data_IF_191974917034
#
_entry.id   IF_191974917034
#
_cell.length_a   1.000
_cell.length_b   1.000
_cell.length_c   1.000
_cell.angle_alpha   90.00
_cell.angle_beta   90.00
_cell.angle_gamma   90.00
#
_symmetry.space_group_name_H-M   'P 1'
#
loop_
_entity.id
_entity.type
_entity.pdbx_description
1 polymer ?
#
# COMPACT_ATOMS: atom_id res chain seq x y z
N UNK A 1 1.80 9.22 14.34
CA UNK A 1 0.67 8.29 13.79
C UNK A 1 -0.21 7.97 14.58
N UNK A 2 -1.29 8.04 14.37
CA UNK A 2 -2.39 7.04 15.23
C UNK A 2 -2.72 5.42 14.82
N UNK A 3 -2.45 4.90 13.40
CA UNK A 3 -2.34 4.13 13.34
C UNK A 3 -1.02 3.09 13.20
N UNK A 4 -1.05 2.14 13.52
CA UNK A 4 0.23 1.21 13.27
C UNK A 4 0.83 0.80 11.87
N UNK A 5 1.81 0.18 11.53
CA UNK A 5 2.21 -0.29 10.57
C UNK A 5 1.41 -0.98 9.66
N UNK A 6 1.33 -2.23 10.85
CA UNK A 6 -0.11 -2.86 10.51
C UNK A 6 -1.38 -2.92 10.23
N UNK A 7 -1.96 -1.68 11.25
CA UNK A 7 -3.22 -1.43 10.28
C UNK A 7 -3.16 -0.65 9.57
N UNK A 8 -2.15 0.08 8.67
CA UNK A 8 -1.77 -0.04 7.22
C UNK A 8 -1.68 -1.24 6.50
N UNK A 9 -1.03 -2.06 6.68
CA UNK A 9 -1.26 -2.92 5.88
C UNK A 9 -2.43 -3.54 5.43
N UNK A 10 -3.49 -3.81 7.03
CA UNK A 10 -4.81 -3.87 6.39
C UNK A 10 -5.15 -3.20 5.63
N UNK A 11 -5.43 -1.78 6.12
CA UNK A 11 -6.19 -1.21 4.97
C UNK A 11 -5.87 -1.32 3.81
N UNK A 12 -4.34 -1.79 3.52
CA UNK A 12 -3.64 -1.77 1.98
C UNK A 12 -4.65 -2.94 1.25
N UNK A 13 -4.72 -4.31 2.32
CA UNK A 13 -4.99 -5.75 1.93
C UNK A 13 -6.89 -5.11 2.21
N UNK A 14 -7.39 -4.74 2.41
CA UNK A 14 -8.98 -4.28 2.74
C UNK A 14 -9.12 -3.78 1.26
N UNK A 15 -8.81 -2.51 0.70
CA UNK A 15 -8.54 -1.18 -0.62
C UNK A 15 -8.08 -2.42 -1.63
N UNK A 16 -7.08 -3.35 -1.96
CA UNK A 16 -6.73 -3.89 -2.78
C UNK A 16 -7.70 -5.02 -2.88
N UNK A 17 -8.54 -5.71 -1.85
CA UNK A 17 -9.42 -6.69 -2.70
C UNK A 17 -11.10 -6.06 -2.59
N UNK A 18 -11.12 -5.08 -2.32
CA UNK A 18 -12.47 -4.34 -3.06
C UNK A 18 -12.06 -3.77 -4.10
N UNK A 19 -11.04 -3.52 -4.60
CA UNK A 19 -10.38 -2.97 -6.26
C UNK A 19 -10.67 -3.92 -7.37
N UNK A 20 -11.79 -3.53 -8.39
CA UNK A 20 -12.34 -4.39 -9.24
C UNK A 20 -11.26 -5.19 -10.39
N UNK A 21 -9.99 -4.00 -10.08
CA UNK A 21 -9.03 -4.79 -11.15
C UNK A 21 -7.86 -5.50 -10.94
N UNK A 22 -7.64 -5.73 -8.65
CA UNK A 22 -6.94 -6.24 -8.58
C UNK A 22 -8.07 -7.48 -7.67
N UNK A 23 -8.76 -7.18 -7.06
CA UNK A 23 -9.54 -8.03 -6.18
C UNK A 23 -8.81 -9.10 -5.39
N UNK A 24 -9.78 -10.04 -4.50
CA UNK A 24 -9.41 -11.03 -3.71
C UNK A 24 -8.03 -11.63 -3.59
N UNK A 25 -8.10 -12.32 -4.76
CA UNK A 25 -7.20 -13.40 -5.36
C UNK A 25 -6.07 -12.68 -5.31
N UNK A 26 -5.42 -11.48 -5.58
CA UNK A 26 -4.04 -11.15 -5.47
C UNK A 26 -4.02 -10.29 -3.95
N UNK A 27 -4.92 -9.46 -3.71
CA UNK A 27 -4.95 -9.38 -1.79
C UNK A 27 -4.61 -10.13 -1.08
N UNK A 28 -5.11 -11.39 -1.18
CA UNK A 28 -4.78 -12.91 -0.15
C UNK A 28 -2.91 -12.69 0.04
N UNK A 29 -2.72 -12.41 -1.12
CA UNK A 29 -0.94 -12.86 -1.40
C UNK A 29 -0.20 -11.80 -1.44
N UNK A 30 -0.64 -10.80 -0.80
CA UNK A 30 0.30 -9.76 -0.35
C UNK A 30 1.82 -9.97 0.79
N UNK A 31 2.97 -10.06 0.44
CA UNK A 31 4.13 -10.30 0.63
C UNK A 31 4.26 -8.48 0.77
N UNK A 32 4.19 -7.74 2.46
CA UNK A 32 4.92 -6.98 2.60
C UNK A 32 6.66 -7.14 2.34
N UNK A 33 7.45 -6.08 1.98
CA UNK A 33 8.71 -5.97 2.18
C UNK A 33 8.96 -4.70 2.79
N UNK A 34 8.48 -3.53 3.01
CA UNK A 34 8.89 -2.99 4.14
C UNK A 34 7.41 -1.88 4.37
N UNK A 35 7.70 -1.37 5.50
CA UNK A 35 6.61 -0.55 5.84
C UNK A 35 7.63 0.61 6.49
N UNK A 36 7.57 1.80 6.44
CA UNK A 36 7.86 3.09 6.79
C UNK A 36 6.92 4.41 6.78
N UNK A 37 7.59 4.88 8.17
CA UNK A 37 7.04 5.85 8.52
C UNK A 37 7.92 7.36 7.57
N UNK A 38 6.35 7.75 6.78
CA UNK A 38 7.76 9.41 5.98
C UNK A 38 6.78 10.14 5.71
N UNK A 39 7.39 11.22 5.33
CA UNK A 39 5.91 12.28 4.88
C UNK A 39 5.93 12.43 3.12
N UNK A 40 4.77 12.37 2.98
CA UNK A 40 4.43 12.10 1.69
C UNK A 40 3.78 13.96 1.26
N UNK A 41 4.40 14.34 0.30
CA UNK A 41 3.79 16.02 -0.40
C UNK A 41 2.88 15.54 -0.79
N UNK A 42 1.74 16.04 -1.45
CA UNK A 42 0.77 16.46 -2.57
C UNK A 42 0.77 17.92 -2.51
N UNK A 43 -0.22 18.02 -4.09
CA UNK A 43 -0.25 19.48 -4.53
C UNK A 43 0.03 20.53 -3.41
N UNK A 44 -1.10 20.59 -2.60
CA UNK A 44 -1.67 21.80 -1.56
C UNK A 44 -1.41 20.74 -0.29
N UNK A 45 -1.24 19.61 0.24
CA UNK A 45 -0.63 19.32 1.76
C UNK A 45 0.36 18.25 2.01
N UNK A 46 0.97 17.86 3.11
CA UNK A 46 2.11 17.14 3.72
C UNK A 46 1.38 16.54 4.43
N UNK A 47 1.35 15.02 4.31
CA UNK A 47 0.54 14.09 5.01
C UNK A 47 2.09 13.06 5.55
N UNK A 48 1.60 12.77 6.82
CA UNK A 48 2.62 12.00 7.32
C UNK A 48 1.92 10.45 6.65
N UNK A 49 2.49 10.05 6.73
CA UNK A 49 2.11 8.58 6.06
C UNK A 49 3.18 7.20 5.97
N UNK A 50 1.98 6.08 6.14
CA UNK A 50 3.20 4.67 6.19
C UNK A 50 3.20 4.40 4.85
N UNK A 51 3.79 4.48 4.04
CA UNK A 51 4.70 4.18 2.87
C UNK A 51 5.02 2.46 3.06
N UNK A 52 3.89 1.50 2.64
CA UNK A 52 4.22 0.13 2.48
C UNK A 52 4.54 -0.30 0.80
N UNK A 53 5.92 -1.08 0.99
CA UNK A 53 6.06 -1.82 -0.32
C UNK A 53 5.69 -3.16 -0.42
N UNK A 54 5.25 -3.44 -1.20
CA UNK A 54 4.65 -5.13 -1.16
C UNK A 54 4.64 -5.70 -2.71
N UNK A 55 4.56 -6.83 -3.14
CA UNK A 55 4.01 -7.95 -3.92
C UNK A 55 3.23 -8.31 -3.62
N UNK A 56 2.75 -9.07 -4.79
CA UNK A 56 1.70 -10.14 -5.25
C UNK A 56 1.84 -11.19 -5.84
N UNK A 57 0.98 -12.14 -5.70
CA UNK A 57 0.98 -13.44 -6.81
C UNK A 57 1.27 -12.95 -7.95
N UNK A 58 0.62 -12.21 -8.50
CA UNK A 58 1.44 -11.28 -10.09
C UNK A 58 2.67 -10.79 -10.36
N UNK A 59 3.46 -10.77 -8.95
CA UNK A 59 4.85 -10.35 -9.48
C UNK A 59 5.57 -11.49 -10.01
N UNK A 60 6.36 -11.81 -10.57
CA UNK A 60 7.55 -12.60 -11.33
C UNK A 60 8.38 -12.85 -10.27
N UNK A 61 8.95 -13.95 -10.11
CA UNK A 61 10.47 -13.80 -9.09
C UNK A 61 11.21 -13.24 -9.91
N UNK A 62 11.79 -12.59 -9.35
CA UNK A 62 12.78 -11.27 -9.98
C UNK A 62 12.58 -10.00 -10.05
N UNK A 63 11.23 -9.48 -10.12
CA UNK A 63 10.85 -8.11 -10.14
C UNK A 63 11.19 -7.41 -9.19
N UNK A 64 12.35 -6.51 -9.73
CA UNK A 64 13.00 -5.67 -8.76
C UNK A 64 12.26 -4.02 -8.51
N UNK A 65 11.02 -4.12 -9.22
CA UNK A 65 10.26 -2.97 -8.75
C UNK A 65 8.86 -3.58 -8.05
N UNK A 66 8.70 -3.49 -6.57
CA UNK A 66 7.71 -3.85 -5.64
C UNK A 66 6.60 -2.59 -6.25
N UNK A 67 4.90 -2.65 -5.72
CA UNK A 67 4.31 -1.99 -5.91
C UNK A 67 4.44 -0.74 -4.46
N UNK A 68 3.56 0.00 -4.22
CA UNK A 68 3.73 1.29 -3.28
C UNK A 68 2.84 1.90 -3.09
N UNK A 69 2.56 1.85 -1.58
CA UNK A 69 0.84 2.11 -1.12
C UNK A 69 1.17 3.67 0.17
N UNK A 70 0.94 4.24 -0.03
CA UNK A 70 1.07 5.62 0.73
C UNK A 70 -0.50 5.72 1.58
N UNK A 71 -0.66 5.59 2.65
CA UNK A 71 -1.39 5.57 3.60
C UNK A 71 -1.53 6.30 4.88
N UNK A 72 -2.42 7.28 5.06
CA UNK A 72 -2.13 8.60 6.38
C UNK A 72 -2.21 8.05 7.29
N UNK A 73 -1.43 7.99 8.00
CA UNK A 73 -0.89 7.78 9.72
C UNK A 73 -1.42 7.96 10.03
N UNK A 74 -2.78 8.95 10.38
CA UNK A 74 -4.01 9.16 11.70
C UNK A 74 -4.87 8.97 10.94
N UNK A 75 -5.72 9.05 9.78
CA UNK A 75 -6.55 8.55 9.65
C UNK A 75 -6.79 6.91 9.07
N UNK A 76 -6.06 6.71 8.24
CA UNK A 76 -6.08 5.70 7.59
C UNK A 76 -6.48 5.37 6.14
N UNK A 77 -6.54 6.49 5.73
CA UNK A 77 -6.75 6.97 4.41
C UNK A 77 -6.01 6.55 3.39
N UNK A 78 -6.22 5.53 2.22
CA UNK A 78 -5.66 5.61 1.02
C UNK A 78 -5.20 7.02 0.44
N UNK A 79 -3.82 7.05 0.46
CA UNK A 79 -3.76 8.05 -0.44
C UNK A 79 -3.03 8.19 -1.64
N UNK A 80 -2.66 6.86 -1.83
CA UNK A 80 -1.91 6.86 -3.12
C UNK A 80 -1.71 4.98 -2.77
N UNK A 81 -2.58 4.26 -4.11
CA UNK A 81 -1.54 3.12 -4.44
C UNK A 81 -0.75 3.52 -5.84
N UNK A 82 0.45 3.16 -5.91
CA UNK A 82 1.37 3.06 -6.54
C UNK A 82 1.28 1.47 -7.24
N UNK A 83 0.51 0.43 -8.41
CA UNK A 83 0.17 -0.45 -8.46
C UNK A 83 -0.03 -0.82 -9.92
N UNK A 84 1.66 -0.81 -10.71
CA UNK A 84 1.93 -0.84 -12.30
C UNK A 84 1.80 -2.32 -12.59
N UNK A 85 0.64 -2.82 -12.76
CA UNK A 85 0.67 -4.40 -12.78
C UNK A 85 -0.87 -4.55 -13.88
N UNK A 86 -0.34 -5.06 -14.72
CA UNK A 86 -1.43 -5.87 -15.63
C UNK A 86 -2.04 -6.81 -15.10
#
# INVERSE_FOLDING_TARGET
>A
PSITDEKAVEVLKEYMNTEPYIGEEKANTVKVISSNLVWKEDDDETHLAWWVRFIDSSFTTGDEYPASAWIDAHSGEMLLLDYARD
#
